data_IF_002218211049
#
_entry.id   IF_002218211049
#
_cell.length_a   1.000
_cell.length_b   1.000
_cell.length_c   1.000
_cell.angle_alpha   90.00
_cell.angle_beta   90.00
_cell.angle_gamma   90.00
#
_symmetry.space_group_name_H-M   'P 1'
#
loop_
_entity.id
_entity.type
_entity.pdbx_description
1 polymer ?
#
# COMPACT_ATOMS: atom_id res chain seq x y z
N UNK A 1 15.14 -14.15 13.06
CA UNK A 1 14.83 -12.64 14.09
C UNK A 1 13.32 -12.44 12.95
N UNK A 2 12.22 -12.60 13.79
CA UNK A 2 11.56 -11.52 13.65
C UNK A 2 11.06 -10.38 13.70
N UNK A 3 11.42 -9.47 13.02
CA UNK A 3 11.21 -7.82 13.15
C UNK A 3 9.83 -8.11 13.30
N UNK A 4 8.88 -7.03 14.27
CA UNK A 4 7.65 -6.96 14.60
C UNK A 4 7.20 -6.47 13.33
N UNK A 5 6.63 -6.48 12.35
CA UNK A 5 5.68 -6.01 11.17
C UNK A 5 5.27 -4.51 11.72
N UNK A 6 5.26 -3.54 10.90
CA UNK A 6 4.84 -2.57 10.79
C UNK A 6 3.74 -1.89 11.20
N UNK A 7 2.99 -0.83 11.71
CA UNK A 7 1.81 -1.30 12.40
C UNK A 7 1.28 -0.33 10.86
N UNK A 8 -0.14 -0.39 11.04
CA UNK A 8 -1.38 -0.12 10.11
C UNK A 8 -1.08 1.43 9.99
N UNK A 9 -0.84 2.38 10.96
CA UNK A 9 -0.81 3.99 10.66
C UNK A 9 0.24 4.02 10.18
N UNK A 10 1.72 3.11 10.13
CA UNK A 10 3.14 3.30 9.48
C UNK A 10 2.74 2.94 7.88
N UNK A 11 2.02 1.44 7.73
CA UNK A 11 1.61 1.22 6.27
C UNK A 11 0.88 2.57 5.25
N UNK A 12 -0.44 3.04 6.66
CA UNK A 12 -0.45 4.32 5.87
C UNK A 12 -0.06 5.27 5.00
N UNK A 13 1.12 5.64 6.14
CA UNK A 13 2.23 6.54 6.01
C UNK A 13 3.15 6.18 4.48
N UNK A 14 3.77 4.84 4.45
CA UNK A 14 4.40 4.53 3.50
C UNK A 14 3.41 4.62 1.80
N UNK A 15 2.07 4.37 2.02
CA UNK A 15 1.30 4.65 0.77
C UNK A 15 0.98 5.54 0.80
N UNK A 16 0.97 6.95 1.62
CA UNK A 16 0.95 8.22 0.99
C UNK A 16 1.92 8.28 0.89
N UNK A 17 3.51 8.04 0.83
CA UNK A 17 4.62 8.40 0.46
C UNK A 17 4.99 8.09 -1.18
N UNK A 18 3.96 7.22 -1.72
CA UNK A 18 4.05 7.02 -3.02
C UNK A 18 3.62 7.43 -3.81
N UNK A 19 3.49 8.17 -5.04
CA UNK A 19 2.45 8.76 -6.28
C UNK A 19 1.51 8.27 -6.67
N UNK A 20 0.54 9.15 -7.06
CA UNK A 20 -0.18 8.21 -8.40
C UNK A 20 0.17 7.84 -9.51
N UNK A 21 0.42 6.53 -9.61
CA UNK A 21 0.84 5.86 -10.68
C UNK A 21 0.53 6.31 -12.09
N UNK A 22 -0.75 6.89 -11.98
CA UNK A 22 -1.24 8.36 -13.54
C UNK A 22 -0.97 9.20 -13.78
N UNK A 23 -0.95 9.61 -12.66
CA UNK A 23 -0.87 11.32 -12.57
C UNK A 23 0.48 12.04 -12.02
N UNK A 24 0.73 11.46 -10.99
CA UNK A 24 2.34 11.72 -10.36
C UNK A 24 1.60 12.16 -8.95
N UNK A 25 0.69 12.49 -8.79
CA UNK A 25 -0.10 13.39 -7.40
C UNK A 25 0.27 12.10 -6.26
N UNK A 26 0.51 12.96 -5.05
CA UNK A 26 0.52 12.49 -3.63
C UNK A 26 -0.84 12.69 -2.82
N UNK A 27 -1.80 13.12 -3.18
CA UNK A 27 -3.53 13.34 -2.98
C UNK A 27 -4.19 12.51 -2.93
N UNK A 28 -4.32 12.12 -2.16
CA UNK A 28 -5.35 10.57 -2.22
C UNK A 28 -6.74 10.82 -1.61
N UNK A 29 -8.22 10.79 -1.97
CA UNK A 29 -9.51 10.78 -1.28
C UNK A 29 -9.90 10.14 -0.59
N UNK A 30 -9.56 8.55 -0.97
CA UNK A 30 -9.56 7.39 -0.45
C UNK A 30 -8.72 6.79 -0.60
N UNK A 31 -7.87 6.11 0.77
CA UNK A 31 -6.94 5.30 1.27
C UNK A 31 -7.26 4.78 2.34
N UNK A 32 -7.19 2.88 2.26
CA UNK A 32 -7.68 1.82 3.00
C UNK A 32 -7.00 0.97 2.73
N UNK A 33 -6.07 0.70 3.93
CA UNK A 33 -4.94 -0.18 4.35
C UNK A 33 -5.47 -1.19 5.29
N UNK A 34 -5.67 -2.77 4.62
CA UNK A 34 -6.26 -3.58 5.24
C UNK A 34 -4.98 -4.73 5.03
N UNK A 35 -4.64 -6.07 6.64
CA UNK A 35 -3.96 -7.07 5.97
C UNK A 35 -4.34 -7.44 4.41
N UNK A 36 -2.96 -7.82 4.38
CA UNK A 36 -2.92 -9.23 2.84
C UNK A 36 -3.90 -10.34 2.84
N UNK A 37 -4.56 -10.82 2.08
CA UNK A 37 -4.85 -12.20 2.41
C UNK A 37 -4.01 -13.13 2.15
N UNK A 38 -4.81 -14.18 2.57
CA UNK A 38 -3.54 -15.41 2.73
C UNK A 38 -2.91 -15.87 1.36
N UNK A 39 -3.34 -15.69 0.30
CA UNK A 39 -2.41 -16.02 -1.06
C UNK A 39 -1.78 -14.82 -1.67
N UNK A 40 -1.94 -13.53 -0.94
CA UNK A 40 -1.21 -13.13 -1.59
C UNK A 40 -0.12 -12.31 -0.34
N UNK A 41 -0.32 -13.01 0.91
CA UNK A 41 0.94 -13.21 1.44
C UNK A 41 1.58 -13.82 1.83
N UNK A 42 1.54 -15.72 0.74
CA UNK A 42 1.82 -16.50 0.63
C UNK A 42 2.74 -16.69 -1.02
N UNK A 43 2.23 -15.83 -1.74
CA UNK A 43 2.82 -16.08 -2.80
C UNK A 43 3.84 -14.35 -3.63
N UNK A 44 3.37 -13.54 -3.08
CA UNK A 44 4.05 -12.29 -2.63
C UNK A 44 4.93 -11.96 -1.75
N UNK A 45 4.57 -12.48 -0.60
CA UNK A 45 5.11 -11.73 0.56
C UNK A 45 4.46 -10.53 1.29
N UNK A 46 2.83 -10.14 0.63
CA UNK A 46 2.60 -9.49 0.64
C UNK A 46 2.01 -9.31 2.45
N UNK A 47 2.19 -8.33 3.05
CA UNK A 47 1.86 -8.20 4.51
C UNK A 47 0.58 -7.07 4.69
N UNK A 48 0.80 -6.08 4.10
CA UNK A 48 -0.21 -5.33 4.09
C UNK A 48 -0.80 -5.10 2.74
N UNK A 49 -2.38 -4.62 2.78
CA UNK A 49 -3.00 -4.59 1.38
C UNK A 49 -3.47 -3.29 1.03
N UNK A 50 -3.10 -2.04 0.32
CA UNK A 50 -3.47 -0.80 -0.10
C UNK A 50 -4.60 -0.59 -1.00
N UNK A 51 -5.14 -0.13 -0.69
CA UNK A 51 -6.46 0.30 -1.93
C UNK A 51 -6.51 2.03 -2.03
N UNK A 52 -6.45 2.86 -2.95
CA UNK A 52 -6.75 4.04 -2.45
C UNK A 52 -6.74 4.70 -4.06
N UNK A 53 -7.70 5.63 -4.42
CA UNK A 53 -8.23 6.56 -5.18
C UNK A 53 -7.44 8.07 -5.20
N UNK A 54 -6.93 8.37 -6.12
CA UNK A 54 -6.39 9.82 -6.08
C UNK A 54 -7.17 10.97 -6.04
N UNK A 55 -7.16 12.09 -5.63
CA UNK A 55 -8.23 13.06 -4.88
C UNK A 55 -8.20 13.85 -6.42
N UNK A 56 -6.92 13.59 -7.49
CA UNK A 56 -6.72 14.93 -8.67
C UNK A 56 -7.70 13.70 -10.09
N UNK A 57 -6.75 12.73 -10.27
CA UNK A 57 -7.37 12.48 -11.31
C UNK A 57 -8.67 11.31 -11.41
N UNK A 58 -8.43 10.71 -10.03
CA UNK A 58 -9.63 9.72 -10.05
C UNK A 58 -9.35 8.08 -10.29
N UNK A 59 -8.04 7.88 -10.08
CA UNK A 59 -7.41 6.90 -10.58
C UNK A 59 -7.52 5.96 -9.24
N UNK A 60 -7.99 4.66 -9.39
CA UNK A 60 -7.73 3.71 -8.33
C UNK A 60 -6.57 2.55 -8.06
N UNK A 61 -5.87 2.77 -7.70
CA UNK A 61 -4.59 1.55 -7.42
C UNK A 61 -4.43 1.05 -6.24
N UNK A 62 -4.26 0.14 -6.77
CA UNK A 62 -3.57 -0.92 -5.37
C UNK A 62 -2.17 -0.82 -5.14
N UNK A 63 -1.36 -1.10 -3.91
CA UNK A 63 -0.13 -1.26 -3.42
C UNK A 63 0.03 -2.12 -2.37
N UNK A 64 0.97 -3.49 -2.58
CA UNK A 64 1.24 -4.33 -1.97
C UNK A 64 2.61 -3.69 -1.04
N UNK A 65 2.20 -3.79 -0.05
CA UNK A 65 3.70 -3.94 1.33
C UNK A 65 3.65 -4.47 2.08
N UNK A 66 5.04 -5.44 2.57
CA UNK A 66 5.30 -6.63 3.07
C UNK A 66 5.69 -6.08 4.40
N UNK A 67 5.98 -6.87 5.68
CA UNK A 67 5.62 -6.66 6.99
C UNK A 67 7.38 -5.27 7.40
N UNK A 68 8.01 -4.90 6.72
CA UNK A 68 9.00 -3.92 6.73
C UNK A 68 8.44 -2.80 6.63
N UNK A 69 7.50 -2.30 5.13
CA UNK A 69 6.92 -1.45 4.84
C UNK A 69 7.42 -1.35 3.36
N UNK A 70 8.00 -1.98 3.00
CA UNK A 70 9.07 -2.15 1.59
C UNK A 70 7.51 -2.24 -0.07
N UNK A 71 7.45 -1.46 -0.70
CA UNK A 71 6.55 -1.78 -1.66
C UNK A 71 7.40 -2.95 -2.34
N UNK A 72 5.93 -4.09 -2.57
CA UNK A 72 6.44 -5.40 -3.55
C UNK A 72 5.36 -5.14 -4.96
N UNK A 73 4.57 -4.77 -4.67
CA UNK A 73 4.15 -4.27 -6.20
C UNK A 73 3.02 -2.96 -6.03
N UNK A 74 2.54 -2.49 -7.35
CA UNK A 74 1.69 -0.72 -7.30
C UNK A 74 2.79 -0.20 -7.35
N UNK A 75 2.74 0.96 -8.56
CA UNK A 75 3.51 1.94 -8.53
C UNK A 75 2.41 3.18 -8.71
#
# INVERSE_FOLDING_TARGET
MILPAITQSRAERVARAHPCPQCGEYSFKKLKVTRAGKEHRETLGEFWHVVRSCGVCGAHSELGLDAEGEIIYGS
#
